data_IF_093670494402
#
_entry.id   IF_093670494402
#
_cell.length_a   1.000
_cell.length_b   1.000
_cell.length_c   1.000
_cell.angle_alpha   90.00
_cell.angle_beta   90.00
_cell.angle_gamma   90.00
#
_symmetry.space_group_name_H-M   'P 1'
#
loop_
_entity.id
_entity.type
_entity.pdbx_description
1 polymer ?
#
# COMPACT_ATOMS: atom_id res chain seq x y z
N UNK A 1 -3.13 -25.40 26.12
CA UNK A 1 -3.53 -25.94 24.54
C UNK A 1 -4.52 -25.75 23.64
N UNK A 2 -5.07 -27.25 24.69
CA UNK A 2 -6.36 -27.58 24.00
C UNK A 2 -7.26 -26.36 23.75
N UNK A 3 -7.80 -25.30 24.62
CA UNK A 3 -8.86 -24.52 24.88
C UNK A 3 -8.04 -23.57 23.88
N UNK A 4 -7.11 -22.76 23.20
CA UNK A 4 -6.88 -22.23 21.97
C UNK A 4 -7.45 -22.57 20.76
N UNK A 5 -7.22 -23.82 20.59
CA UNK A 5 -7.51 -24.89 19.38
C UNK A 5 -9.16 -24.76 19.16
N UNK A 6 -9.70 -24.61 20.19
CA UNK A 6 -11.13 -24.96 20.59
C UNK A 6 -11.68 -23.46 19.77
N UNK A 7 -11.10 -22.31 20.79
CA UNK A 7 -11.88 -21.14 20.55
C UNK A 7 -11.43 -20.80 19.00
N UNK A 8 -10.25 -21.14 18.44
CA UNK A 8 -9.90 -20.10 16.75
C UNK A 8 -10.33 -21.55 16.12
N UNK A 9 -11.14 -22.56 16.51
CA UNK A 9 -11.98 -23.61 15.75
C UNK A 9 -13.12 -23.13 15.45
N UNK A 10 -13.95 -22.71 16.41
CA UNK A 10 -15.08 -22.81 16.44
C UNK A 10 -15.41 -21.17 16.42
N UNK A 11 -14.87 -19.90 16.90
CA UNK A 11 -15.26 -18.71 16.54
C UNK A 11 -13.82 -17.78 15.80
N UNK A 12 -13.25 -17.73 15.33
CA UNK A 12 -12.27 -17.46 14.38
C UNK A 12 -11.88 -17.52 13.27
N UNK A 13 -12.19 -18.96 12.67
CA UNK A 13 -12.02 -20.12 11.44
C UNK A 13 -13.24 -19.22 10.56
N UNK A 14 -14.45 -19.09 11.13
CA UNK A 14 -15.65 -18.75 10.29
C UNK A 14 -15.30 -17.24 9.85
N UNK A 15 -15.23 -16.47 10.94
CA UNK A 15 -14.53 -15.04 10.74
C UNK A 15 -13.54 -14.94 9.61
N UNK A 16 -13.13 -15.70 9.58
CA UNK A 16 -11.30 -15.29 8.79
C UNK A 16 -11.98 -15.75 7.17
N UNK A 17 -12.91 -16.82 7.50
CA UNK A 17 -12.84 -17.20 6.04
C UNK A 17 -14.55 -16.31 5.60
N UNK A 18 -14.85 -15.63 6.41
CA UNK A 18 -15.78 -14.57 6.37
C UNK A 18 -15.45 -13.21 5.40
N UNK A 19 -14.16 -12.59 6.14
CA UNK A 19 -13.34 -11.77 5.86
C UNK A 19 -12.22 -11.84 4.57
N UNK A 20 -12.24 -13.35 4.04
CA UNK A 20 -11.26 -13.28 3.13
C UNK A 20 -12.22 -13.07 1.68
N UNK A 21 -13.59 -13.72 2.27
CA UNK A 21 -14.72 -13.39 1.09
C UNK A 21 -15.04 -12.24 0.77
N UNK A 22 -14.93 -11.32 1.93
CA UNK A 22 -15.69 -9.84 1.51
C UNK A 22 -14.79 -8.79 1.52
N UNK A 23 -13.73 -9.00 2.51
CA UNK A 23 -12.03 -8.04 1.79
C UNK A 23 -11.88 -7.95 0.55
N UNK A 24 -11.46 -8.68 -0.44
CA UNK A 24 -11.20 -8.62 -1.56
C UNK A 24 -11.98 -7.68 -2.71
N UNK A 25 -13.65 -8.39 -2.28
CA UNK A 25 -14.65 -7.34 -2.77
C UNK A 25 -14.51 -5.52 -2.34
N UNK A 26 -14.53 -5.83 -0.95
CA UNK A 26 -14.44 -4.15 -0.85
C UNK A 26 -13.14 -3.83 -0.55
N UNK A 27 -12.52 -4.05 -0.80
CA UNK A 27 -11.11 -3.84 -1.92
C UNK A 27 -11.19 -3.34 -3.29
N UNK A 28 -11.53 -4.02 -3.98
CA UNK A 28 -11.54 -3.73 -5.35
C UNK A 28 -12.68 -3.39 -5.92
N UNK A 29 -13.79 -3.08 -4.80
CA UNK A 29 -14.43 -1.65 -5.24
C UNK A 29 -14.37 -0.24 -4.75
N UNK A 30 -13.81 -0.49 -3.59
CA UNK A 30 -13.64 0.64 -2.90
C UNK A 30 -12.44 1.65 -2.80
N UNK A 31 -11.40 1.04 -2.18
CA UNK A 31 -10.01 1.07 -2.24
C UNK A 31 -9.06 1.03 -3.20
N UNK A 32 -8.89 0.16 -4.32
CA UNK A 32 -8.16 0.48 -5.67
C UNK A 32 -8.96 0.94 -6.53
N UNK A 33 -10.14 1.54 -6.68
CA UNK A 33 -11.10 2.49 -7.38
C UNK A 33 -10.37 4.07 -7.29
N UNK A 34 -10.44 4.06 -5.90
CA UNK A 34 -10.30 5.27 -4.95
C UNK A 34 -8.75 5.68 -5.78
N UNK A 35 -7.88 4.90 -5.40
CA UNK A 35 -6.46 5.02 -5.62
C UNK A 35 -6.17 5.25 -7.56
N UNK A 36 -6.60 4.81 -8.18
CA UNK A 36 -6.83 4.84 -9.09
C UNK A 36 -7.55 5.84 -9.90
N UNK A 37 -8.49 6.67 -8.77
CA UNK A 37 -9.57 7.97 -9.66
C UNK A 37 -8.27 8.83 -9.05
N UNK A 38 -7.71 8.98 -7.92
CA UNK A 38 -6.67 9.71 -7.16
C UNK A 38 -5.42 10.08 -8.72
N UNK A 39 -5.12 8.86 -8.94
CA UNK A 39 -4.11 8.61 -9.82
C UNK A 39 -4.53 9.83 -11.39
N UNK A 40 -5.69 9.70 -11.89
CA UNK A 40 -6.57 9.96 -12.99
C UNK A 40 -6.79 11.66 -12.57
N UNK A 41 -7.19 11.70 -11.49
CA UNK A 41 -7.48 13.16 -11.07
C UNK A 41 -6.33 14.21 -10.85
N UNK A 42 -5.44 13.29 -10.08
CA UNK A 42 -4.65 14.43 -9.91
C UNK A 42 -2.91 13.85 -11.16
N UNK A 43 -2.95 13.40 -12.37
CA UNK A 43 -2.35 13.13 -13.25
C UNK A 43 -1.53 13.73 -13.87
N UNK A 44 -1.85 15.25 -14.00
CA UNK A 44 -1.69 16.06 -14.55
C UNK A 44 0.09 16.58 -14.87
N UNK A 45 0.61 16.10 -13.62
CA UNK A 45 1.50 16.58 -12.96
C UNK A 45 2.70 15.36 -12.84
N UNK A 46 2.10 14.53 -13.17
CA UNK A 46 3.14 12.92 -13.42
C UNK A 46 3.50 12.80 -14.27
N UNK A 47 4.76 12.07 -14.82
CA UNK A 47 5.08 11.61 -16.24
C UNK A 47 4.12 10.37 -16.52
N UNK A 48 4.33 10.13 -17.99
CA UNK A 48 3.24 9.32 -18.13
C UNK A 48 4.20 7.70 -18.11
N UNK A 49 5.35 7.55 -17.82
CA UNK A 49 6.05 6.33 -17.60
C UNK A 49 4.90 6.19 -15.99
N UNK A 50 6.04 6.90 -14.93
CA UNK A 50 5.64 6.98 -13.99
C UNK A 50 4.34 6.23 -13.47
N UNK A 51 2.51 7.30 -14.12
CA UNK A 51 1.99 6.73 -14.30
C UNK A 51 1.13 5.46 -14.42
N UNK A 52 2.06 4.90 -15.55
CA UNK A 52 1.73 3.20 -15.99
C UNK A 52 2.18 2.34 -14.88
N UNK A 53 3.73 2.66 -14.53
CA UNK A 53 4.25 1.84 -13.08
C UNK A 53 3.08 2.08 -11.74
N UNK A 54 2.57 3.00 -11.59
CA UNK A 54 1.58 3.39 -10.61
C UNK A 54 0.10 1.87 -11.34
N UNK A 55 0.01 2.52 -12.20
CA UNK A 55 -1.45 1.65 -12.58
C UNK A 55 -1.16 0.08 -12.95
N UNK A 56 -0.15 -0.01 -13.34
CA UNK A 56 -0.04 -1.85 -13.12
C UNK A 56 0.41 -2.30 -11.99
N UNK A 57 0.96 -1.59 -10.81
CA UNK A 57 1.05 -1.99 -9.50
C UNK A 57 -0.41 -2.38 -9.58
N UNK A 58 -1.56 -1.25 -9.64
CA UNK A 58 -2.37 -1.82 -8.90
C UNK A 58 -3.51 -2.57 -8.98
N UNK A 59 -3.44 -2.97 -10.77
CA UNK A 59 -3.42 -4.43 -11.44
C UNK A 59 -3.02 -5.03 -10.51
N UNK A 60 -1.73 -5.15 -10.63
CA UNK A 60 -1.59 -6.31 -9.69
C UNK A 60 -1.47 -6.73 -8.48
N UNK A 61 -1.77 -6.17 -7.40
CA UNK A 61 -2.42 -5.62 -6.31
C UNK A 61 -4.14 -6.27 -6.30
N UNK A 62 -4.70 -5.94 -6.94
CA UNK A 62 -5.76 -6.43 -7.23
C UNK A 62 -5.91 -8.14 -7.75
N UNK A 63 -5.50 -8.34 -8.61
CA UNK A 63 -4.96 -9.66 -8.67
C UNK A 63 -4.62 -11.00 -8.03
N UNK A 64 -3.53 -10.24 -6.90
CA UNK A 64 -2.78 -10.51 -5.82
C UNK A 64 -4.13 -10.93 -4.61
N UNK A 65 -4.58 -10.03 -4.71
CA UNK A 65 -6.31 -10.03 -3.32
C UNK A 65 -7.28 -11.12 -4.01
N UNK A 66 -7.44 -10.93 -4.96
CA UNK A 66 -8.46 -12.67 -5.66
C UNK A 66 -7.68 -13.27 -5.29
N UNK A 67 -6.27 -13.33 -5.92
CA UNK A 67 -6.06 -14.97 -6.27
C UNK A 67 -5.93 -15.24 -4.53
N UNK A 68 -5.20 -15.06 -3.56
CA UNK A 68 -4.94 -15.37 -2.00
C UNK A 68 -6.41 -15.66 -1.46
N UNK A 69 -7.16 -13.97 -1.78
CA UNK A 69 -8.81 -14.16 -1.04
C UNK A 69 -9.78 -15.21 -1.61
N UNK A 70 -9.61 -15.43 -3.09
CA UNK A 70 -11.12 -16.28 -3.54
C UNK A 70 -10.24 -17.58 -3.73
N UNK A 71 -9.15 -17.50 -4.17
CA UNK A 71 -8.19 -19.18 -4.97
C UNK A 71 -7.37 -20.13 -3.45
N UNK A 72 -6.62 -19.43 -3.12
CA UNK A 72 -6.09 -20.21 -2.38
C UNK A 72 -6.63 -19.88 -0.67
N UNK A 73 -7.22 -19.06 -0.71
CA UNK A 73 -7.93 -19.09 0.65
C UNK A 73 -6.85 -19.96 2.15
N UNK A 74 -6.13 -19.06 2.49
CA UNK A 74 -4.72 -19.68 3.44
C UNK A 74 -5.18 -19.11 4.93
N UNK A 75 -5.30 -20.38 5.95
CA UNK A 75 -5.74 -19.68 6.91
C UNK A 75 -4.37 -20.76 7.83
N UNK A 76 -3.83 -19.68 8.96
CA UNK A 76 -2.87 -20.11 10.02
C UNK A 76 -3.66 -20.58 10.86
N UNK A 77 -2.95 -22.19 11.27
CA UNK A 77 -4.24 -22.48 12.38
C UNK A 77 -3.28 -22.75 13.62
N UNK A 78 -3.49 -21.74 14.39
CA UNK A 78 -3.14 -21.69 15.87
C UNK A 78 -3.17 -22.48 17.07
N UNK A 79 -2.64 -23.07 17.64
CA UNK A 79 -1.08 -22.34 18.02
C UNK A 79 0.52 -23.42 16.82
N UNK A 80 -0.34 -23.71 16.35
CA UNK A 80 0.77 -24.99 15.17
C UNK A 80 1.36 -23.92 14.27
N UNK A 81 2.37 -24.76 13.80
CA UNK A 81 2.96 -24.11 12.28
C UNK A 81 2.49 -25.14 11.26
N UNK A 82 1.36 -25.03 11.18
CA UNK A 82 0.94 -25.15 9.93
C UNK A 82 -0.29 -24.48 9.10
N UNK A 83 -0.82 -24.39 8.01
CA UNK A 83 -1.49 -23.66 7.39
C UNK A 83 -2.52 -24.84 6.59
N UNK A 84 -3.72 -24.09 6.74
CA UNK A 84 -5.00 -24.51 6.32
C UNK A 84 -5.18 -23.87 4.51
N UNK A 85 -5.23 -24.66 3.73
CA UNK A 85 -5.59 -24.16 2.50
C UNK A 85 -7.34 -24.36 1.93
N UNK A 86 -7.75 -23.89 1.33
CA UNK A 86 -9.36 -23.61 1.10
C UNK A 86 -9.47 -23.06 -0.19
N UNK A 87 -10.26 -23.90 -0.61
CA UNK A 87 -10.80 -22.78 -1.87
C UNK A 87 -10.76 -23.87 -3.20
N UNK A 88 -10.71 -23.25 -4.64
CA UNK A 88 -10.86 -24.29 -5.91
C UNK A 88 -9.20 -24.62 -6.28
N UNK A 89 -8.50 -23.55 -6.34
CA UNK A 89 -7.03 -23.94 -6.06
C UNK A 89 -6.89 -24.73 -5.81
N UNK A 90 -6.78 -24.84 -4.06
CA UNK A 90 -6.29 -26.13 -3.31
C UNK A 90 -6.74 -27.30 -3.63
N UNK A 91 -7.75 -27.35 -4.08
CA UNK A 91 -8.72 -28.62 -4.24
C UNK A 91 -8.08 -29.23 -5.95
N UNK A 92 -7.96 -28.47 -6.73
CA UNK A 92 -7.39 -28.60 -7.77
C UNK A 92 -5.42 -29.13 -7.71
N UNK A 93 -4.96 -28.49 -7.40
CA UNK A 93 -3.45 -28.54 -6.90
C UNK A 93 -3.32 -29.42 -5.78
N UNK A 94 -3.92 -31.16 -5.96
CA UNK A 94 -3.60 -31.82 -4.76
C UNK A 94 -2.13 -32.26 -4.83
N UNK A 95 -1.35 -32.22 -5.51
CA UNK A 95 0.15 -32.16 -5.50
C UNK A 95 0.66 -30.68 -4.69
N UNK A 96 1.36 -31.23 -3.15
CA UNK A 96 1.90 -31.06 -2.07
C UNK A 96 3.14 -30.06 -2.84
N UNK A 97 4.07 -30.51 -3.82
CA UNK A 97 4.93 -30.15 -4.45
C UNK A 97 4.73 -28.50 -5.25
N UNK A 98 3.90 -28.72 -6.66
CA UNK A 98 3.08 -27.74 -6.75
C UNK A 98 2.61 -26.57 -6.36
N UNK A 99 1.85 -27.04 -5.13
CA UNK A 99 1.13 -26.28 -4.22
C UNK A 99 2.47 -25.73 -3.73
N UNK A 100 3.32 -26.22 -3.06
CA UNK A 100 4.46 -25.06 -2.31
C UNK A 100 5.28 -24.22 -3.56
N UNK A 101 5.46 -24.67 -5.03
CA UNK A 101 5.51 -23.88 -6.03
C UNK A 101 5.05 -22.74 -6.02
N UNK A 102 3.66 -22.79 -5.82
CA UNK A 102 2.78 -21.67 -6.76
C UNK A 102 2.75 -21.10 -5.28
N UNK A 103 3.31 -21.24 -4.30
CA UNK A 103 3.34 -20.32 -2.74
C UNK A 103 4.50 -19.38 -2.76
N UNK A 104 5.82 -19.95 -3.30
CA UNK A 104 7.00 -19.36 -3.45
C UNK A 104 6.92 -18.35 -4.60
N UNK A 105 6.17 -18.77 -5.80
CA UNK A 105 6.09 -17.55 -7.32
C UNK A 105 4.87 -16.37 -6.79
N UNK A 106 4.14 -16.42 -5.97
CA UNK A 106 3.15 -15.73 -5.78
C UNK A 106 4.34 -14.54 -4.32
N UNK A 107 4.84 -15.61 -3.31
CA UNK A 107 5.29 -14.71 -2.22
C UNK A 107 6.40 -13.75 -3.12
N UNK A 108 7.26 -14.43 -4.00
CA UNK A 108 8.32 -13.63 -4.93
C UNK A 108 7.33 -12.39 -5.94
N UNK A 109 6.57 -13.04 -6.43
CA UNK A 109 5.68 -11.25 -6.92
C UNK A 109 5.46 -10.46 -5.93
N UNK A 110 5.70 -10.77 -4.84
CA UNK A 110 4.49 -10.00 -3.95
C UNK A 110 5.90 -8.97 -3.61
N UNK A 111 6.70 -9.80 -3.42
CA UNK A 111 8.19 -9.22 -2.78
C UNK A 111 9.07 -8.46 -3.67
N UNK A 112 8.58 -8.74 -4.93
CA UNK A 112 9.14 -8.14 -6.75
C UNK A 112 8.50 -6.75 -6.89
N UNK A 113 6.90 -6.66 -6.35
CA UNK A 113 6.31 -5.59 -6.54
C UNK A 113 7.21 -4.55 -5.32
N UNK A 114 7.06 -4.71 -3.91
CA UNK A 114 7.84 -3.94 -2.77
C UNK A 114 8.78 -3.39 -3.25
N UNK A 115 9.68 -4.36 -4.08
CA UNK A 115 11.00 -3.89 -3.88
C UNK A 115 10.93 -3.02 -5.69
N UNK A 116 10.14 -3.03 -6.08
CA UNK A 116 9.77 -2.24 -7.52
C UNK A 116 9.40 -0.84 -7.17
N UNK A 117 8.54 -0.89 -5.89
CA UNK A 117 8.30 0.51 -5.68
C UNK A 117 9.22 0.94 -5.11
N UNK A 118 9.93 0.78 -4.07
CA UNK A 118 11.29 1.08 -3.28
C UNK A 118 12.18 1.40 -4.10
N UNK A 119 12.60 0.57 -5.26
CA UNK A 119 13.35 1.46 -6.39
C UNK A 119 12.91 1.94 -7.36
N UNK A 120 11.75 1.59 -8.12
CA UNK A 120 11.04 3.23 -8.88
C UNK A 120 10.73 4.44 -7.93
N UNK A 121 10.87 4.15 -6.66
CA UNK A 121 9.91 5.48 -5.72
C UNK A 121 10.98 5.51 -5.27
N UNK A 122 12.88 5.50 -5.82
CA UNK A 122 14.11 6.13 -5.27
C UNK A 122 14.27 7.41 -5.67
N UNK A 123 14.79 8.33 -4.96
CA UNK A 123 15.05 9.35 -4.93
C UNK A 123 15.11 10.23 -6.77
N UNK A 124 14.13 11.06 -7.14
CA UNK A 124 14.56 12.05 -8.37
C UNK A 124 15.72 12.86 -7.98
N UNK A 125 16.93 12.55 -8.96
CA UNK A 125 18.10 13.59 -8.78
C UNK A 125 18.44 15.02 -9.01
N UNK A 126 17.03 15.45 -8.86
CA UNK A 126 16.88 16.62 -8.73
C UNK A 126 16.39 16.96 -6.71
N UNK A 127 16.40 16.32 -6.47
CA UNK A 127 15.96 16.03 -5.24
C UNK A 127 17.01 16.93 -4.03
N UNK A 128 18.07 17.35 -4.61
CA UNK A 128 18.98 18.38 -3.98
C UNK A 128 18.81 19.68 -4.89
N UNK A 129 18.86 19.90 -5.96
CA UNK A 129 18.43 20.94 -6.44
C UNK A 129 17.26 21.47 -5.66
N UNK A 130 16.01 21.00 -5.29
CA UNK A 130 15.15 21.48 -4.65
C UNK A 130 15.23 21.75 -2.70
N UNK A 131 15.85 20.92 -2.48
CA UNK A 131 16.67 21.09 -1.00
C UNK A 131 16.70 22.03 -1.04
N UNK A 132 18.41 22.71 -2.34
CA UNK A 132 18.66 24.25 -2.03
C UNK A 132 18.00 25.25 -2.31
N UNK A 133 17.01 25.05 -3.37
CA UNK A 133 15.70 26.03 -3.29
C UNK A 133 14.87 26.22 -1.94
N UNK A 134 15.06 24.97 -1.41
CA UNK A 134 13.29 25.36 -0.39
C UNK A 134 14.24 25.87 0.56
N UNK A 135 15.88 25.49 1.12
CA UNK A 135 16.76 26.25 2.06
C UNK A 135 17.34 27.50 1.92
N UNK A 136 16.94 28.21 0.32
CA UNK A 136 17.53 29.83 -0.10
C UNK A 136 16.25 30.24 0.09
N UNK A 137 15.13 29.85 0.08
CA UNK A 137 13.47 30.27 0.36
C UNK A 137 13.28 30.26 1.91
N UNK A 138 13.65 29.63 3.03
CA UNK A 138 13.86 29.73 4.22
C UNK A 138 14.86 30.07 5.02
N UNK A 139 16.00 31.19 4.26
CA UNK A 139 16.61 31.95 4.92
C UNK A 139 16.38 33.11 4.07
N UNK A 140 15.37 33.36 3.67
CA UNK A 140 14.19 34.70 2.60
C UNK A 140 13.44 34.74 3.48
N UNK A 141 13.13 34.31 4.59
CA UNK A 141 12.10 34.62 5.54
C UNK A 141 11.40 35.87 5.28
N UNK A 142 9.31 35.94 5.06
CA UNK A 142 9.41 36.89 5.15
C UNK A 142 8.86 37.14 3.39
N UNK A 143 7.44 36.74 2.59
CA UNK A 143 7.06 37.55 1.77
C UNK A 143 5.72 36.81 0.98
N UNK A 144 5.75 35.85 0.88
CA UNK A 144 5.02 34.93 0.32
C UNK A 144 4.11 33.69 0.94
N UNK A 145 3.62 34.19 1.53
CA UNK A 145 1.99 33.51 2.31
C UNK A 145 1.17 34.35 1.19
N UNK A 146 1.22 33.07 0.26
CA UNK A 146 0.08 33.34 -0.78
C UNK A 146 -1.32 32.67 -1.13
N UNK A 147 -1.23 32.02 0.14
CA UNK A 147 -2.41 31.32 0.36
C UNK A 147 -3.42 31.22 1.97
N UNK A 148 -4.63 32.55 1.67
CA UNK A 148 -5.19 32.52 3.15
C UNK A 148 -6.09 31.76 3.77
N UNK A 149 -5.94 30.39 2.91
CA UNK A 149 -6.64 29.26 3.31
C UNK A 149 -6.23 28.25 4.35
N UNK A 150 -4.51 28.44 4.95
CA UNK A 150 -4.17 27.65 5.68
C UNK A 150 -3.75 28.75 6.88
N UNK A 151 -3.65 29.83 6.03
CA UNK A 151 -3.40 31.17 7.50
C UNK A 151 -3.56 30.96 9.23
N UNK A 152 -4.82 29.93 9.10
CA UNK A 152 -5.52 30.10 10.19
C UNK A 152 -5.32 28.81 11.22
N UNK A 153 -4.40 27.74 10.42
CA UNK A 153 -3.49 26.66 11.34
C UNK A 153 -2.57 27.48 11.89
N UNK A 154 -1.80 28.24 11.43
CA UNK A 154 -0.68 29.06 12.44
C UNK A 154 -1.33 30.20 13.10
N UNK A 155 -2.27 30.41 13.26
CA UNK A 155 -3.01 31.64 14.23
C UNK A 155 -3.07 30.86 15.53
N UNK A 156 -3.19 29.33 15.35
CA UNK A 156 -3.64 28.44 16.17
C UNK A 156 -2.54 27.89 17.22
N UNK A 157 -0.93 28.47 16.70
CA UNK A 157 0.09 27.67 17.95
C UNK A 157 0.76 26.27 17.27
N UNK A 158 -0.20 25.98 15.80
CA UNK A 158 0.51 24.82 15.73
C UNK A 158 1.50 24.77 14.52
N UNK A 159 2.32 24.05 14.39
CA UNK A 159 3.11 24.03 13.32
C UNK A 159 2.91 23.12 11.69
N UNK A 160 2.53 23.76 10.94
CA UNK A 160 2.12 23.25 9.43
C UNK A 160 3.36 22.28 8.72
N UNK A 161 2.87 21.32 8.50
CA UNK A 161 4.11 20.00 8.07
C UNK A 161 3.81 20.10 6.27
N UNK A 162 3.97 20.71 5.27
CA UNK A 162 4.07 20.92 4.24
C UNK A 162 4.74 19.97 3.28
N UNK A 163 4.08 18.83 2.70
CA UNK A 163 5.05 17.95 1.98
C UNK A 163 4.56 18.26 0.59
N UNK A 164 6.06 18.75 0.48
CA UNK A 164 6.15 19.90 -1.10
C UNK A 164 6.26 20.77 -1.60
N UNK A 165 5.85 21.19 -3.14
CA UNK A 165 5.42 22.09 -3.69
C UNK A 165 3.92 21.43 -4.21
N UNK A 166 3.13 22.80 -4.18
CA UNK A 166 1.64 22.29 -4.93
C UNK A 166 1.69 21.76 -5.97
N UNK A 167 1.10 20.34 -6.46
CA UNK A 167 1.28 20.06 -7.48
C UNK A 167 2.38 18.67 -7.79
N UNK A 168 3.27 18.23 -7.08
CA UNK A 168 4.68 17.25 -6.83
C UNK A 168 4.46 16.50 -5.77
N UNK A 169 3.49 15.22 -6.41
CA UNK A 169 3.15 14.16 -4.84
C UNK A 169 4.36 13.29 -4.74
N UNK A 170 5.47 13.53 -5.01
CA UNK A 170 6.82 12.93 -4.71
C UNK A 170 7.09 12.80 -3.27
N UNK A 171 6.73 13.86 -2.45
CA UNK A 171 7.01 14.51 -0.82
C UNK A 171 5.95 13.86 -0.07
N UNK A 172 5.52 13.09 -0.72
CA UNK A 172 4.54 12.14 0.83
C UNK A 172 5.20 11.23 1.41
N UNK A 173 6.50 10.77 1.19
CA UNK A 173 6.65 9.69 1.52
C UNK A 173 8.02 10.13 2.65
N UNK A 174 8.34 11.65 2.74
CA UNK A 174 8.86 12.38 3.95
C UNK A 174 8.24 12.43 5.11
N UNK A 175 7.04 12.22 5.50
CA UNK A 175 5.77 12.74 6.33
C UNK A 175 5.96 12.17 7.29
N UNK A 176 5.97 10.09 7.24
CA UNK A 176 5.19 9.14 7.79
C UNK A 176 7.23 8.61 8.92
N UNK A 177 8.36 8.89 7.93
CA UNK A 177 9.39 8.64 9.16
C UNK A 177 9.65 9.94 9.87
N UNK A 178 9.27 11.00 9.81
CA UNK A 178 9.43 12.42 10.87
C UNK A 178 8.74 12.43 11.96
N UNK A 179 7.65 11.37 12.10
CA UNK A 179 6.84 11.46 13.14
C UNK A 179 7.50 10.60 14.70
N UNK A 180 8.50 9.27 14.22
CA UNK A 180 8.88 8.33 14.98
C UNK A 180 10.35 8.99 15.82
N UNK A 181 10.75 10.07 15.74
CA UNK A 181 11.76 10.48 16.12
C UNK A 181 11.24 12.05 16.76
#
# INVERSE_FOLDING_TARGET
LRFAFAFDRDYLFDVFQMCQIALPIVNTLTVHPLALIMLRCKSRTMGADIRLGYFLTEISLIVHDWLFSSFFRMYPILPYSGFYCGGPACRIVKNRSRQSLFMLVNIGAVVTNICGFAIFGFDSNNADTIRSVYFAILEKKIYLYQDPELGWLADRGGSLLIFGDFGNAQYFKFGMINCLN
#
